data_IF_867455866278
#
_entry.id   IF_867455866278
#
_cell.length_a   1.000
_cell.length_b   1.000
_cell.length_c   1.000
_cell.angle_alpha   90.00
_cell.angle_beta   90.00
_cell.angle_gamma   90.00
#
_symmetry.space_group_name_H-M   'P 1'
#
loop_
_entity.id
_entity.type
_entity.pdbx_description
1 polymer ?
#
# COMPACT_ATOMS: atom_id res chain seq x y z
N UNK A 1 -22.80 9.64 -11.28
CA UNK A 1 -21.46 8.62 -11.00
C UNK A 1 -20.57 8.68 -9.36
N UNK A 2 -20.68 7.48 -9.28
CA UNK A 2 -20.03 6.83 -7.80
C UNK A 2 -18.56 6.85 -8.00
N UNK A 3 -18.25 7.43 -7.49
CA UNK A 3 -16.85 8.09 -7.09
C UNK A 3 -15.84 6.53 -6.82
N UNK A 4 -14.33 6.31 -7.22
CA UNK A 4 -13.90 5.21 -6.82
C UNK A 4 -13.66 4.16 -6.02
N UNK A 5 -13.04 4.86 -5.16
CA UNK A 5 -13.52 4.75 -3.42
C UNK A 5 -14.58 4.04 -3.15
N UNK A 6 -15.59 4.74 -3.21
CA UNK A 6 -16.92 3.97 -2.80
C UNK A 6 -17.13 3.01 -3.70
N UNK A 7 -17.13 2.41 -5.05
CA UNK A 7 -16.92 1.13 -5.19
C UNK A 7 -16.33 -0.20 -5.13
N UNK A 8 -14.79 0.63 -4.56
CA UNK A 8 -13.92 -0.26 -3.93
C UNK A 8 -14.40 -0.55 -2.39
N UNK A 9 -15.19 0.52 -1.74
CA UNK A 9 -16.08 0.67 -0.39
C UNK A 9 -16.76 -0.81 -0.15
N UNK A 10 -17.52 -0.97 -1.13
CA UNK A 10 -18.72 -1.43 -1.35
C UNK A 10 -18.58 -2.79 -1.42
N UNK A 11 -17.32 -3.09 -2.28
CA UNK A 11 -16.10 -4.19 -2.87
C UNK A 11 -16.08 -4.75 -1.46
N UNK A 12 -14.94 -4.13 -0.49
CA UNK A 12 -14.51 -4.55 0.50
C UNK A 12 -15.51 -5.29 1.30
N UNK A 13 -16.18 -4.36 1.75
CA UNK A 13 -17.68 -5.00 2.54
C UNK A 13 -18.42 -6.09 2.09
N UNK A 14 -18.62 -6.56 0.80
CA UNK A 14 -19.82 -7.21 0.48
C UNK A 14 -18.52 -8.63 0.17
N UNK A 15 -17.60 -8.89 0.96
CA UNK A 15 -16.79 -9.70 0.45
C UNK A 15 -16.25 -10.49 1.30
N UNK A 16 -15.93 -9.59 2.76
CA UNK A 16 -15.13 -9.49 3.73
C UNK A 16 -13.40 -9.61 3.26
N UNK A 17 -13.43 -9.22 2.25
CA UNK A 17 -12.70 -9.30 1.21
C UNK A 17 -11.06 -9.65 1.55
N UNK A 18 -10.85 -10.91 0.85
CA UNK A 18 -9.61 -11.74 0.91
C UNK A 18 -9.04 -11.61 -0.27
N UNK A 19 -9.52 -10.93 -0.81
CA UNK A 19 -9.25 -10.17 -2.34
C UNK A 19 -8.12 -9.17 -2.05
N UNK A 20 -6.53 -9.19 -2.76
CA UNK A 20 -5.63 -8.28 -2.60
C UNK A 20 -6.35 -7.42 -3.75
N UNK A 21 -6.78 -7.67 -4.68
CA UNK A 21 -7.14 -6.27 -5.52
C UNK A 21 -8.01 -5.20 -5.27
N UNK A 22 -9.14 -5.78 -4.41
CA UNK A 22 -10.12 -5.18 -3.80
C UNK A 22 -9.51 -4.10 -3.00
N UNK A 23 -8.47 -4.82 -1.82
CA UNK A 23 -7.95 -4.16 -1.15
C UNK A 23 -6.44 -2.88 -1.19
N UNK A 24 -6.02 -3.64 -2.45
CA UNK A 24 -5.09 -2.53 -3.23
C UNK A 24 -6.00 -1.64 -3.73
N UNK A 25 -7.14 -1.17 -4.22
CA UNK A 25 -7.68 -0.56 -5.32
C UNK A 25 -8.16 0.55 -3.66
N UNK A 26 -8.54 -0.20 -2.78
CA UNK A 26 -9.31 0.75 -1.61
C UNK A 26 -8.16 1.75 -0.94
N UNK A 27 -7.03 1.49 -1.13
CA UNK A 27 -5.65 2.08 -0.59
C UNK A 27 -5.26 2.83 -1.49
N UNK A 28 -5.17 2.85 -2.85
CA UNK A 28 -5.17 3.49 -4.15
C UNK A 28 -5.99 4.53 -3.85
N UNK A 29 -7.37 4.36 -4.50
CA UNK A 29 -8.64 5.13 -3.87
C UNK A 29 -8.61 6.48 -3.03
N UNK A 30 -8.22 5.38 -1.45
CA UNK A 30 -7.61 6.17 -0.75
C UNK A 30 -6.97 7.65 -0.64
N UNK A 31 -5.45 7.23 -1.25
CA UNK A 31 -4.45 8.21 -0.71
C UNK A 31 -4.74 8.85 -1.99
N UNK A 32 -5.34 8.36 -3.33
CA UNK A 32 -5.46 9.78 -4.10
C UNK A 32 -6.48 11.01 -4.19
N UNK A 33 -7.77 10.04 -3.70
CA UNK A 33 -8.94 11.20 -3.32
C UNK A 33 -8.90 12.03 -1.73
N UNK A 34 -7.52 11.78 -1.05
CA UNK A 34 -6.96 12.50 -0.19
C UNK A 34 -8.38 12.51 1.60
N UNK A 35 -9.15 12.24 1.26
CA UNK A 35 -10.81 12.40 1.94
C UNK A 35 -9.90 12.87 3.59
N UNK A 36 -10.72 14.11 4.57
CA UNK A 36 -10.41 14.80 5.27
C UNK A 36 -10.58 13.69 6.70
N UNK A 37 -11.42 12.27 6.58
CA UNK A 37 -11.24 11.18 7.17
C UNK A 37 -11.20 10.35 6.73
N UNK A 38 -10.20 9.21 7.14
CA UNK A 38 -10.03 7.79 6.74
C UNK A 38 -11.00 6.87 7.46
N UNK A 39 -11.84 6.34 6.56
CA UNK A 39 -12.78 5.20 6.99
C UNK A 39 -12.06 3.81 8.07
N UNK A 40 -10.78 3.86 7.24
CA UNK A 40 -10.03 2.68 7.47
C UNK A 40 -8.43 3.05 7.84
N UNK A 41 -8.20 2.46 8.83
CA UNK A 41 -6.49 2.05 8.73
C UNK A 41 -6.03 1.71 7.77
N UNK A 42 -5.30 2.46 6.71
CA UNK A 42 -4.14 2.31 5.81
C UNK A 42 -3.28 1.29 6.36
N UNK A 43 -2.76 1.13 7.36
CA UNK A 43 -1.76 0.28 7.88
C UNK A 43 -2.21 -1.26 8.11
N UNK A 44 -3.68 -1.22 8.52
CA UNK A 44 -4.32 -2.47 8.55
C UNK A 44 -4.57 -3.28 7.12
N UNK A 45 -4.96 -2.07 6.13
CA UNK A 45 -5.32 -2.88 4.87
C UNK A 45 -4.27 -3.36 4.17
N UNK A 46 -3.07 -2.75 4.46
CA UNK A 46 -1.73 -3.31 3.70
C UNK A 46 -1.33 -4.40 4.30
N UNK A 47 -1.70 -4.48 5.96
CA UNK A 47 -1.24 -5.66 6.53
C UNK A 47 -2.05 -6.58 6.06
N UNK A 48 -3.44 -6.40 5.26
CA UNK A 48 -4.17 -7.58 5.71
C UNK A 48 -4.06 -7.98 4.02
N UNK A 49 -3.54 -7.11 3.01
CA UNK A 49 -2.84 -7.63 1.37
C UNK A 49 -1.84 -8.37 1.57
N UNK A 50 -0.91 -7.61 2.37
CA UNK A 50 0.57 -8.74 2.58
C UNK A 50 0.79 -10.20 3.47
N UNK A 51 -0.67 -10.03 3.99
CA UNK A 51 -1.05 -11.63 4.81
C UNK A 51 -2.17 -12.26 3.54
N UNK A 52 -2.34 -11.91 2.69
CA UNK A 52 -2.69 -12.70 1.23
C UNK A 52 -1.69 -13.13 0.92
N UNK A 53 -0.62 -11.95 0.01
CA UNK A 53 0.37 -12.19 -0.68
C UNK A 53 1.73 -11.23 -0.12
N UNK A 54 2.75 -12.00 0.79
CA UNK A 54 3.76 -11.02 1.26
C UNK A 54 4.80 -10.62 0.73
N UNK A 55 4.64 -10.61 -0.84
CA UNK A 55 5.61 -10.13 -1.58
C UNK A 55 4.65 -9.36 -2.76
N UNK A 56 3.50 -9.30 -2.90
CA UNK A 56 2.78 -8.57 -3.55
C UNK A 56 3.96 -6.48 -3.36
N UNK A 57 4.13 -6.35 -4.66
CA UNK A 57 4.51 -5.25 -5.09
C UNK A 57 4.12 -4.14 -4.81
N UNK A 58 2.84 -3.89 -4.89
CA UNK A 58 1.81 -2.71 -4.59
C UNK A 58 1.74 -2.78 -3.25
N UNK A 59 1.68 -3.44 -2.49
CA UNK A 59 1.36 -3.60 -0.39
C UNK A 59 2.94 -3.25 -0.39
N UNK A 60 3.53 -4.09 -0.71
CA UNK A 60 4.98 -3.36 -0.31
C UNK A 60 5.74 -2.03 -0.37
N UNK A 61 4.87 -1.47 -1.88
CA UNK A 61 5.55 0.17 -1.86
C UNK A 61 4.41 0.61 -1.25
N UNK A 62 3.14 0.95 -1.21
CA UNK A 62 2.10 1.48 -0.59
C UNK A 62 2.30 1.39 0.98
N UNK A 63 2.49 0.12 1.21
CA UNK A 63 3.28 0.36 2.41
C UNK A 63 3.84 0.46 3.06
N UNK A 64 4.92 0.85 2.28
CA UNK A 64 6.20 1.74 2.71
C UNK A 64 6.04 3.71 2.83
N UNK A 65 4.83 3.68 1.50
CA UNK A 65 4.82 5.04 1.63
C UNK A 65 3.81 5.19 3.13
N UNK A 66 3.42 4.78 3.51
CA UNK A 66 1.84 4.80 4.61
C UNK A 66 2.70 4.54 5.76
N UNK A 67 3.75 3.99 6.27
CA UNK A 67 4.50 3.67 7.37
C UNK A 67 5.25 4.69 7.52
N UNK A 68 6.05 5.61 6.33
CA UNK A 68 7.12 6.24 6.29
C UNK A 68 6.09 7.56 6.82
N UNK A 69 4.67 8.41 5.79
CA UNK A 69 3.80 9.35 6.53
C UNK A 69 3.52 9.19 7.84
N UNK A 70 3.13 7.82 8.35
CA UNK A 70 3.22 7.92 9.71
C UNK A 70 4.13 7.95 11.12
N UNK A 71 5.29 8.39 10.32
CA UNK A 71 6.26 8.42 11.28
C UNK A 71 7.37 6.97 11.21
N UNK A 72 6.74 5.98 10.96
CA UNK A 72 7.03 4.61 11.22
C UNK A 72 8.60 4.02 10.13
N UNK A 73 9.17 4.76 9.64
CA UNK A 73 10.94 4.63 9.45
C UNK A 73 10.90 3.29 9.01
N UNK A 74 11.47 2.41 10.36
CA UNK A 74 11.99 1.41 10.45
C UNK A 74 10.39 0.54 9.64
N UNK A 75 9.50 0.12 9.53
CA UNK A 75 8.76 -0.41 9.33
C UNK A 75 8.76 -0.13 7.38
N UNK A 76 8.84 0.98 7.36
CA UNK A 76 8.66 1.59 5.36
C UNK A 76 9.93 1.41 5.47
N UNK A 77 11.06 0.77 5.67
CA UNK A 77 12.40 0.53 5.26
C UNK A 77 12.57 -1.57 5.21
N UNK A 78 11.56 -1.55 6.33
CA UNK A 78 11.89 -3.02 5.77
C UNK A 78 10.85 -3.53 4.90
N UNK A 79 9.83 -2.89 4.52
CA UNK A 79 8.90 -2.83 3.57
C UNK A 79 9.91 -2.86 1.98
N UNK A 80 10.39 -2.07 1.71
CA UNK A 80 10.69 -1.63 0.50
C UNK A 80 12.29 -2.40 0.21
N UNK A 81 12.45 -2.64 1.34
CA UNK A 81 13.81 -3.58 1.26
C UNK A 81 13.50 -4.97 0.70
N UNK A 82 12.44 -5.21 1.59
CA UNK A 82 11.68 -6.81 0.90
C UNK A 82 11.21 -6.54 -0.44
N UNK A 83 10.83 -5.43 -0.98
CA UNK A 83 10.58 -5.31 -2.20
C UNK A 83 11.59 -5.22 -3.26
N UNK A 84 12.99 -4.79 -2.50
CA UNK A 84 13.98 -4.56 -3.61
C UNK A 84 14.79 -6.03 -4.08
N UNK A 85 14.16 -7.05 -2.67
CA UNK A 85 14.22 -8.59 -3.43
C UNK A 85 13.78 -9.22 -4.53
N UNK A 86 12.98 -8.68 -5.04
CA UNK A 86 11.62 -9.01 -6.46
C UNK A 86 13.18 -8.95 -7.38
N UNK A 87 13.17 -9.77 -8.54
CA UNK A 87 14.15 -9.58 -9.52
C UNK A 87 13.44 -9.01 -10.61
N UNK A 88 11.89 -9.12 -10.95
CA UNK A 88 11.28 -8.66 -11.77
C UNK A 88 10.74 -7.02 -11.74
N UNK A 89 11.61 -6.86 -10.45
CA UNK A 89 11.35 -5.24 -10.01
C UNK A 89 11.79 -4.20 -11.08
N UNK A 90 10.96 -3.64 -11.86
CA UNK A 90 11.42 -2.62 -13.25
C UNK A 90 12.34 -1.61 -12.03
N UNK A 91 13.11 -1.15 -13.27
CA UNK A 91 14.36 -0.30 -12.77
C UNK A 91 14.05 1.32 -12.73
N UNK A 92 12.66 1.61 -12.69
CA UNK A 92 12.19 2.68 -12.39
C UNK A 92 11.64 2.45 -10.81
N UNK A 93 10.80 1.66 -10.33
CA UNK A 93 10.44 1.32 -9.61
C UNK A 93 11.80 1.03 -8.29
N UNK A 94 12.76 0.40 -8.84
CA UNK A 94 13.71 0.33 -8.18
C UNK A 94 14.48 1.48 -7.80
N UNK A 95 14.64 2.52 -8.39
CA UNK A 95 14.82 4.04 -8.41
C UNK A 95 14.38 4.81 -7.71
N UNK A 96 13.07 4.74 -7.31
CA UNK A 96 11.77 5.41 -6.86
C UNK A 96 11.76 4.97 -4.97
N UNK A 97 12.13 3.54 -5.51
CA UNK A 97 12.13 3.08 -3.59
C UNK A 97 13.58 3.61 -3.04
N UNK A 98 14.66 3.59 -4.09
CA UNK A 98 15.89 3.80 -3.36
C UNK A 98 16.16 5.77 -2.84
N UNK A 99 15.53 6.20 -3.73
CA UNK A 99 15.47 7.59 -3.14
C UNK A 99 14.63 7.74 -2.57
N UNK A 100 13.49 6.92 -2.07
CA UNK A 100 12.48 6.77 -0.77
C UNK A 100 13.79 6.35 0.60
N UNK A 101 14.40 5.28 0.57
CA UNK A 101 15.23 4.98 1.28
C UNK A 101 16.54 6.28 1.62
N UNK A 102 16.95 6.48 0.83
CA UNK A 102 17.66 8.19 1.46
C UNK A 102 16.98 9.31 2.11
N UNK A 103 15.94 8.96 1.98
CA UNK A 103 14.76 10.17 2.52
C UNK A 103 14.65 9.69 4.20
N UNK A 104 15.10 8.58 4.32
CA UNK A 104 14.72 7.82 6.06
C UNK A 104 16.40 7.20 6.62
N UNK A 105 16.71 7.82 7.67
CA UNK A 105 18.36 7.45 8.09
C UNK A 105 18.59 6.51 8.83
#
# INVERSE_FOLDING_TARGET
MMGPIRDYQQAYLANASNDISIIIGLIESTLLSRPEVLIYDLNDLVNQALAIDPVDQRALWFGGLIARANGDQALARTRWLKLLEDSQLSVDMRQAINEQLSLIN
#
